data_IF_997627029699
#
_entry.id   IF_997627029699
#
_cell.length_a   1.000
_cell.length_b   1.000
_cell.length_c   1.000
_cell.angle_alpha   90.00
_cell.angle_beta   90.00
_cell.angle_gamma   90.00
#
_symmetry.space_group_name_H-M   'P 1'
#
loop_
_entity.id
_entity.type
_entity.pdbx_description
1 polymer ?
#
# COMPACT_ATOMS: atom_id res chain seq x y z
N UNK A 1 0.38 -6.76 -3.70
CA UNK A 1 0.59 -8.77 -2.83
C UNK A 1 0.75 -8.16 -1.23
N UNK A 2 2.38 -7.23 -1.38
CA UNK A 2 2.96 -7.46 0.08
C UNK A 2 2.08 -6.84 0.70
N UNK A 3 1.58 -5.63 0.72
CA UNK A 3 0.49 -4.82 2.05
C UNK A 3 -0.92 -5.50 2.43
N UNK A 4 -1.14 -6.66 1.36
CA UNK A 4 -2.09 -7.55 1.58
C UNK A 4 -1.83 -8.42 2.05
N UNK A 5 -0.69 -9.27 2.42
CA UNK A 5 -0.25 -10.12 2.99
C UNK A 5 -0.14 -9.78 4.45
N UNK A 6 0.73 -8.46 4.48
CA UNK A 6 1.19 -7.76 5.92
C UNK A 6 -0.47 -7.49 6.62
N UNK A 7 -1.31 -6.92 5.64
CA UNK A 7 -2.85 -6.40 6.20
C UNK A 7 -3.33 -8.04 7.64
N UNK A 8 -3.16 -9.25 6.35
CA UNK A 8 -3.44 -10.43 6.79
C UNK A 8 -2.64 -10.84 8.42
N UNK A 9 -1.32 -10.48 7.89
CA UNK A 9 -0.87 -10.90 9.50
C UNK A 9 -0.62 -9.70 10.08
N UNK A 10 -1.08 -8.81 10.25
CA UNK A 10 -1.57 -7.32 10.87
C UNK A 10 -2.26 -6.96 10.93
N UNK A 11 -3.69 -7.81 11.23
CA UNK A 11 -4.97 -7.48 11.06
C UNK A 11 -5.65 -6.13 11.66
N UNK A 12 -4.97 -5.39 12.89
CA UNK A 12 -5.13 -4.43 13.66
C UNK A 12 -4.92 -3.08 12.60
N UNK A 13 -4.52 -3.27 11.54
CA UNK A 13 -4.08 -1.92 10.23
C UNK A 13 -5.00 -2.35 9.41
N UNK A 14 -5.78 -3.50 9.31
CA UNK A 14 -6.56 -3.19 8.28
C UNK A 14 -8.44 -2.62 9.14
N UNK A 15 -8.51 -1.34 9.45
CA UNK A 15 -9.65 -1.17 10.20
C UNK A 15 -10.05 0.57 9.74
N UNK A 16 -10.97 0.69 10.03
CA UNK A 16 -11.80 1.69 9.69
C UNK A 16 -12.25 2.74 11.28
N UNK A 17 -11.94 3.67 11.17
CA UNK A 17 -12.66 4.39 12.32
C UNK A 17 -13.91 5.06 11.71
N UNK A 18 -15.07 4.89 12.79
CA UNK A 18 -16.43 5.24 12.23
C UNK A 18 -16.43 5.65 13.73
N UNK A 19 -17.51 6.68 13.87
CA UNK A 19 -18.60 7.40 14.85
C UNK A 19 -18.61 6.75 16.56
N UNK A 20 -19.42 5.13 15.57
CA UNK A 20 -20.11 3.80 16.66
C UNK A 20 -18.84 2.70 16.82
N UNK A 21 -17.94 2.83 16.04
CA UNK A 21 -17.14 1.23 16.14
C UNK A 21 -15.67 1.81 15.28
N UNK A 22 -15.08 0.74 15.88
CA UNK A 22 -13.91 0.22 14.80
C UNK A 22 -14.05 -0.86 14.05
N UNK A 23 -14.25 -0.70 12.77
CA UNK A 23 -14.50 -1.55 11.60
C UNK A 23 -13.20 -2.58 11.41
N UNK A 24 -13.37 -3.97 11.69
CA UNK A 24 -12.09 -4.49 11.29
C UNK A 24 -12.39 -5.22 10.01
N UNK A 25 -11.66 -5.63 8.69
CA UNK A 25 -12.01 -5.80 7.88
C UNK A 25 -11.10 -7.27 7.16
N UNK A 26 -11.65 -8.65 7.19
CA UNK A 26 -11.03 -10.11 6.66
C UNK A 26 -10.64 -9.99 5.70
N UNK A 27 -11.02 -8.93 4.56
CA UNK A 27 -10.19 -8.78 3.46
C UNK A 27 -9.43 -7.65 3.15
N UNK A 28 -8.21 -7.80 2.25
CA UNK A 28 -7.44 -6.79 1.97
C UNK A 28 -7.65 -6.15 0.59
N UNK A 29 -8.66 -5.57 0.44
CA UNK A 29 -8.83 -4.62 -0.77
C UNK A 29 -8.44 -3.01 -0.84
N UNK A 30 -7.23 -3.00 -1.72
CA UNK A 30 -6.06 -1.88 -2.02
C UNK A 30 -6.65 -1.26 -3.05
N UNK A 31 -6.42 -0.01 -2.38
CA UNK A 31 -7.12 1.43 -3.01
C UNK A 31 -5.95 1.58 -3.94
N UNK A 32 -5.07 2.35 -5.23
CA UNK A 32 -4.20 2.76 -5.50
C UNK A 32 -4.05 4.15 -5.88
N UNK A 33 -3.57 5.22 -5.58
CA UNK A 33 -3.59 6.31 -6.06
C UNK A 33 -3.40 6.20 -7.03
N UNK A 34 -4.11 6.64 -8.51
CA UNK A 34 -4.10 7.22 -9.82
C UNK A 34 -4.16 8.55 -10.14
N UNK A 35 -3.06 9.37 -10.59
CA UNK A 35 -3.27 11.03 -10.96
C UNK A 35 -3.95 10.49 -12.23
N UNK A 36 -4.98 11.90 -12.39
CA UNK A 36 -5.70 12.21 -13.44
C UNK A 36 -5.90 13.44 -13.63
N UNK A 37 -6.50 14.04 -14.82
CA UNK A 37 -6.52 15.24 -15.17
C UNK A 37 -7.18 16.13 -13.83
N UNK A 38 -6.81 16.52 -13.61
CA UNK A 38 -7.41 17.63 -12.59
C UNK A 38 -7.77 17.02 -11.47
N UNK A 39 -7.27 15.91 -11.09
CA UNK A 39 -7.32 15.47 -9.21
C UNK A 39 -6.64 14.06 -9.34
N UNK A 40 -7.50 13.18 -8.27
CA UNK A 40 -6.84 11.90 -8.05
C UNK A 40 -7.46 10.83 -7.99
N UNK A 41 -7.81 9.75 -8.15
CA UNK A 41 -8.55 9.02 -8.14
C UNK A 41 -8.01 7.26 -7.36
N UNK A 42 -8.67 6.62 -6.89
CA UNK A 42 -8.08 5.79 -6.25
C UNK A 42 -8.65 4.17 -5.99
N UNK A 43 -9.15 3.95 -7.66
CA UNK A 43 -9.04 2.23 -7.75
C UNK A 43 -8.73 1.07 -6.73
N UNK A 44 -9.40 0.09 -7.14
CA UNK A 44 -9.38 -0.53 -5.91
C UNK A 44 -8.75 -2.12 -6.63
N UNK A 45 -7.77 -2.99 -6.07
CA UNK A 45 -7.47 -4.28 -6.33
C UNK A 45 -7.84 -4.78 -5.29
N UNK A 46 -9.44 -5.74 -5.61
CA UNK A 46 -10.27 -6.46 -4.16
C UNK A 46 -9.43 -7.49 -4.22
N UNK A 47 -9.58 -7.78 -2.84
CA UNK A 47 -9.05 -9.24 -1.97
C UNK A 47 -7.57 -9.52 -2.70
N UNK A 48 -6.17 -8.62 -2.41
CA UNK A 48 -5.45 -8.46 -3.28
C UNK A 48 -4.32 -9.71 -2.58
N UNK A 49 -4.99 -10.10 -1.00
CA UNK A 49 -4.09 -11.00 -0.96
C UNK A 49 -4.35 -12.53 -1.08
N UNK A 50 -5.35 -12.93 -1.49
CA UNK A 50 -6.17 -14.11 -2.87
C UNK A 50 -5.13 -14.06 -4.18
N UNK A 51 -4.94 -13.11 -4.52
CA UNK A 51 -4.14 -13.34 -6.00
C UNK A 51 -2.97 -13.39 -6.25
N UNK A 52 -2.46 -14.11 -7.36
CA UNK A 52 -0.96 -14.25 -7.87
C UNK A 52 -0.59 -12.27 -8.11
N UNK A 53 0.48 -12.62 -8.63
CA UNK A 53 1.09 -11.02 -8.41
C UNK A 53 0.90 -10.88 -10.16
N UNK A 54 0.98 -11.81 -10.79
CA UNK A 54 0.64 -11.27 -12.52
C UNK A 54 -0.73 -11.11 -12.87
N UNK A 55 -1.46 -11.70 -11.96
CA UNK A 55 -2.89 -11.03 -11.84
C UNK A 55 -2.98 -9.62 -11.32
N UNK A 56 -2.63 -9.30 -10.27
CA UNK A 56 -2.64 -7.82 -9.61
C UNK A 56 -1.66 -7.10 -10.74
N UNK A 57 -0.91 -7.56 -11.47
CA UNK A 57 -0.08 -6.80 -12.41
C UNK A 57 -1.33 -6.33 -13.55
N UNK A 58 -1.94 -7.30 -13.91
CA UNK A 58 -2.90 -7.09 -15.14
C UNK A 58 -4.06 -5.82 -14.67
N UNK A 59 -4.65 -6.12 -13.73
CA UNK A 59 -5.76 -5.60 -12.65
C UNK A 59 -5.38 -4.21 -12.60
N UNK A 60 -4.56 -3.90 -12.51
CA UNK A 60 -3.30 -2.65 -11.79
C UNK A 60 -3.24 -1.65 -13.29
N UNK A 61 -2.54 -2.15 -14.38
CA UNK A 61 -2.75 -1.42 -15.75
C UNK A 61 -4.20 -1.64 -15.80
N UNK A 62 -5.12 -2.37 -16.01
CA UNK A 62 -6.67 -1.94 -16.73
C UNK A 62 -7.47 -0.84 -15.71
N UNK A 63 -7.19 -1.09 -14.62
CA UNK A 63 -8.23 0.12 -13.50
C UNK A 63 -7.09 1.49 -13.80
N UNK A 64 -5.62 1.71 -14.02
CA UNK A 64 -4.86 2.46 -13.48
C UNK A 64 -5.30 3.25 -15.41
N UNK A 65 -5.50 2.60 -16.87
CA UNK A 65 -6.06 2.65 -18.09
C UNK A 65 -7.42 3.16 -17.79
N UNK A 66 -8.75 2.64 -16.96
CA UNK A 66 -9.79 3.05 -16.90
C UNK A 66 -9.85 4.89 -16.21
N UNK A 67 -9.34 4.41 -15.39
CA UNK A 67 -8.87 5.90 -14.33
C UNK A 67 -8.86 7.40 -15.20
N UNK A 68 -7.26 7.08 -15.85
CA UNK A 68 -7.30 8.00 -16.61
C UNK A 68 -8.32 8.40 -18.10
N UNK A 69 -8.79 7.45 -18.55
CA UNK A 69 -9.96 7.78 -19.64
C UNK A 69 -11.17 7.93 -18.76
N UNK A 70 -11.57 8.28 -17.42
CA UNK A 70 -12.49 8.57 -16.65
C UNK A 70 -13.75 7.51 -17.35
N UNK A 71 -13.42 6.21 -17.17
CA UNK A 71 -14.37 5.09 -17.39
C UNK A 71 -14.39 3.83 -16.40
N UNK A 72 -14.39 4.65 -15.12
CA UNK A 72 -14.19 3.61 -13.85
C UNK A 72 -15.72 3.43 -13.16
N UNK A 73 -16.00 2.62 -13.04
CA UNK A 73 -17.33 2.15 -12.24
C UNK A 73 -17.06 2.69 -10.60
N UNK A 74 -18.40 2.67 -10.20
CA UNK A 74 -18.22 3.01 -8.58
C UNK A 74 -17.83 2.12 -8.16
N UNK A 75 -18.18 0.95 -8.01
CA UNK A 75 -17.69 -0.58 -7.20
C UNK A 75 -16.08 -0.71 -7.59
N UNK A 76 -15.40 -0.27 -8.34
CA UNK A 76 -14.16 0.37 -8.99
C UNK A 76 -13.38 0.79 -8.10
N UNK A 77 -13.93 2.10 -7.65
CA UNK A 77 -12.96 3.19 -6.60
C UNK A 77 -14.23 3.34 -5.72
N UNK A 78 -15.03 2.87 -4.85
CA UNK A 78 -15.29 2.63 -3.60
C UNK A 78 -15.20 1.30 -2.84
N UNK A 79 -15.27 1.29 -1.82
CA UNK A 79 -14.99 0.53 -0.51
C UNK A 79 -13.77 -0.73 -0.30
N UNK A 80 -12.33 0.67 -0.76
CA UNK A 80 -11.39 0.04 -0.23
C UNK A 80 -10.98 -0.33 1.27
N UNK A 81 -9.92 -0.75 1.82
CA UNK A 81 -9.61 -1.16 3.33
C UNK A 81 -8.40 -0.61 3.75
N UNK A 82 -7.48 -0.31 2.52
CA UNK A 82 -6.04 0.03 2.86
C UNK A 82 -5.31 0.77 1.35
N UNK A 83 -4.77 2.17 1.48
CA UNK A 83 -4.29 3.12 0.70
C UNK A 83 -2.68 2.75 0.16
N UNK A 84 -2.52 2.31 -1.17
CA UNK A 84 -0.89 2.78 -1.37
C UNK A 84 -1.05 4.14 -2.88
N UNK A 85 -0.05 5.02 -2.07
CA UNK A 85 0.50 5.88 -3.27
C UNK A 85 1.82 5.87 -3.66
N UNK A 86 2.15 5.86 -4.68
CA UNK A 86 3.51 5.65 -5.40
C UNK A 86 4.01 6.64 -6.21
N UNK A 87 4.95 7.80 -5.84
CA UNK A 87 6.02 8.75 -6.40
C UNK A 87 6.87 8.04 -6.91
N UNK A 88 7.75 7.16 -6.66
CA UNK A 88 8.78 6.78 -7.13
C UNK A 88 9.12 7.01 -8.68
N UNK A 89 7.81 6.51 -9.15
CA UNK A 89 7.98 7.05 -10.92
C UNK A 89 8.50 8.89 -11.21
N UNK A 90 8.54 9.42 -10.42
CA UNK A 90 8.61 11.29 -10.41
C UNK A 90 10.00 11.22 -9.82
N UNK A 91 11.01 10.33 -9.34
CA UNK A 91 12.02 10.61 -8.42
C UNK A 91 11.84 10.72 -7.45
N UNK A 92 10.87 10.96 -6.74
CA UNK A 92 10.56 11.31 -5.48
C UNK A 92 10.96 10.31 -4.33
N UNK A 93 12.07 10.61 -3.67
CA UNK A 93 12.62 9.74 -2.47
C UNK A 93 12.07 9.07 -1.22
N UNK A 94 11.00 9.99 -0.93
CA UNK A 94 10.37 9.92 0.40
C UNK A 94 8.96 11.15 0.48
N UNK A 95 7.74 10.99 0.75
CA UNK A 95 6.69 11.58 1.29
C UNK A 95 6.35 10.84 2.24
N UNK A 96 4.95 11.90 2.59
CA UNK A 96 3.76 11.43 2.89
C UNK A 96 2.58 11.59 2.21
N UNK A 97 1.86 10.81 2.77
CA UNK A 97 0.50 10.78 2.23
C UNK A 97 -0.78 11.26 3.04
N UNK A 98 -1.69 11.76 2.81
CA UNK A 98 -2.47 12.10 3.77
C UNK A 98 -3.90 10.88 3.29
N UNK A 99 -4.26 10.22 4.56
CA UNK A 99 -4.90 9.15 4.80
C UNK A 99 -6.31 9.35 3.49
N UNK A 100 -6.62 8.69 2.96
CA UNK A 100 -8.01 8.59 2.25
C UNK A 100 -9.13 7.73 3.42
N UNK A 101 -9.68 8.64 3.67
CA UNK A 101 -10.84 7.96 4.88
C UNK A 101 -11.93 7.30 4.02
N UNK A 102 -12.41 6.53 4.93
CA UNK A 102 -12.23 5.91 6.33
C UNK A 102 -11.21 4.97 6.52
N UNK A 103 -10.73 5.24 5.48
CA UNK A 103 -9.71 3.72 5.77
C UNK A 103 -8.40 4.57 6.68
N UNK A 104 -7.84 2.88 7.81
CA UNK A 104 -7.26 3.16 8.54
C UNK A 104 -6.15 3.98 8.13
N UNK A 105 -5.59 3.39 7.19
CA UNK A 105 -4.01 3.65 6.79
C UNK A 105 -3.68 3.54 4.94
N UNK A 106 -2.54 4.44 4.98
CA UNK A 106 -2.01 4.48 3.71
C UNK A 106 -0.56 4.15 3.79
N UNK A 107 0.21 3.90 2.64
CA UNK A 107 1.34 3.71 2.44
C UNK A 107 2.03 4.76 1.16
N UNK A 108 2.55 4.94 1.75
CA UNK A 108 3.55 5.81 0.58
C UNK A 108 4.97 5.39 -0.20
N UNK A 109 5.23 5.27 -1.37
CA UNK A 109 6.23 4.35 -1.49
C UNK A 109 7.00 5.56 -2.57
N UNK A 110 8.47 5.57 -2.32
CA UNK A 110 9.59 6.49 -2.75
C UNK A 110 10.08 5.55 -3.65
N UNK A 111 10.83 6.86 -4.73
CA UNK A 111 11.91 5.39 -5.64
C UNK A 111 12.96 4.99 -5.26
N UNK A 112 12.97 3.76 -5.79
CA UNK A 112 14.38 2.89 -5.89
C UNK A 112 15.52 3.48 -6.05
N UNK A 113 16.80 3.65 -5.23
CA UNK A 113 17.78 4.43 -5.64
C UNK A 113 19.53 3.69 -5.12
N UNK A 114 20.19 3.16 -5.81
CA UNK A 114 21.31 2.86 -5.51
C UNK A 114 21.63 4.00 -4.49
N UNK A 115 22.19 3.28 -2.98
CA UNK A 115 22.88 3.80 -1.75
C UNK A 115 23.94 2.58 -1.25
N UNK A 116 24.81 3.48 -0.65
CA UNK A 116 25.54 2.63 0.27
C UNK A 116 25.17 2.53 1.14
N UNK A 117 25.09 0.83 1.70
CA UNK A 117 24.58 0.17 3.16
C UNK A 117 26.00 -0.49 3.26
N UNK A 118 25.42 -0.76 4.62
CA UNK A 118 26.67 -1.75 5.78
C UNK A 118 25.64 -3.14 5.00
N UNK A 119 26.36 -4.26 4.90
CA UNK A 119 25.96 -5.56 4.83
C UNK A 119 26.80 -6.56 5.48
N UNK A 120 26.76 -7.47 6.00
CA UNK A 120 27.63 -8.33 6.79
C UNK A 120 28.87 -7.66 7.51
N UNK A 121 28.78 -6.32 7.95
CA UNK A 121 30.45 -5.25 8.22
C UNK A 121 30.68 -4.77 7.64
N UNK A 122 30.63 -4.86 5.99
CA UNK A 122 31.39 -4.62 5.09
C UNK A 122 30.16 -3.56 3.96
N UNK A 123 30.94 -2.86 3.34
CA UNK A 123 30.27 -1.21 2.22
C UNK A 123 30.25 -1.94 1.70
N UNK A 124 28.18 -1.77 0.96
CA UNK A 124 27.95 -2.31 -0.36
C UNK A 124 27.04 -1.32 -0.73
N UNK A 125 26.55 -1.74 -2.34
CA UNK A 125 25.95 -0.98 -2.61
C UNK A 125 24.41 -1.74 -3.19
N UNK A 126 23.50 -0.77 -2.79
CA UNK A 126 22.07 -1.55 -2.77
C UNK A 126 20.92 -0.50 -3.35
N UNK A 127 20.11 -1.28 -3.98
CA UNK A 127 19.08 -0.44 -4.30
C UNK A 127 18.01 -0.16 -3.25
N UNK A 128 17.97 1.01 -2.47
CA UNK A 128 16.64 1.21 -1.35
C UNK A 128 15.70 1.90 -2.27
N UNK A 129 14.68 1.69 -1.44
CA UNK A 129 13.66 2.53 -1.50
C UNK A 129 13.07 2.96 0.13
N UNK A 130 12.35 4.17 0.59
CA UNK A 130 11.65 4.80 1.46
C UNK A 130 10.52 4.12 1.27
N UNK A 131 9.96 3.63 2.21
CA UNK A 131 8.64 3.82 2.49
C UNK A 131 7.97 4.74 3.71
N UNK A 132 6.81 5.22 3.72
CA UNK A 132 6.47 6.08 4.79
C UNK A 132 4.70 5.52 5.17
N UNK A 133 4.66 5.24 6.14
CA UNK A 133 3.15 4.56 6.93
C UNK A 133 2.30 5.91 7.59
N UNK A 134 1.26 6.33 7.08
CA UNK A 134 0.20 7.27 7.60
C UNK A 134 -0.91 6.71 8.41
N UNK A 135 -1.56 6.70 9.88
CA UNK A 135 -2.43 5.89 10.10
C UNK A 135 -3.30 6.81 11.39
N UNK A 136 -4.27 6.48 10.96
CA UNK A 136 -5.24 7.03 11.79
C UNK A 136 -5.13 6.47 13.57
N UNK A 137 -4.78 7.34 13.69
CA UNK A 137 -4.45 6.96 15.16
C UNK A 137 -5.61 6.52 16.27
N UNK A 138 -6.63 6.87 15.71
CA UNK A 138 -7.99 6.59 16.63
C UNK A 138 -7.89 4.90 16.29
N UNK A 139 -7.71 4.72 15.47
CA UNK A 139 -7.71 2.92 15.47
C UNK A 139 -6.40 2.49 15.47
N UNK A 140 -5.45 2.97 14.90
CA UNK A 140 -3.89 2.33 14.75
C UNK A 140 -3.32 3.03 15.54
N UNK A 141 -2.45 2.19 16.75
CA UNK A 141 -1.44 2.61 17.25
C UNK A 141 0.03 2.51 16.96
N UNK A 142 0.89 3.27 17.22
CA UNK A 142 2.23 3.28 16.96
C UNK A 142 2.78 1.94 16.96
N UNK A 143 2.58 1.17 17.61
CA UNK A 143 2.98 -0.17 18.13
C UNK A 143 2.76 -1.48 16.76
N UNK A 144 1.25 -1.17 16.74
CA UNK A 144 0.42 -1.41 15.57
C UNK A 144 1.11 -1.26 14.20
N UNK A 145 1.53 0.07 13.75
CA UNK A 145 2.20 0.89 12.62
C UNK A 145 3.51 0.00 12.32
N UNK A 146 4.32 0.15 13.58
CA UNK A 146 5.82 -0.60 13.85
C UNK A 146 5.51 -1.94 13.40
N UNK A 147 4.77 -2.42 14.23
CA UNK A 147 4.67 -4.19 13.62
C UNK A 147 4.64 -4.63 12.01
N UNK A 148 3.47 -3.24 11.50
CA UNK A 148 3.28 -3.36 10.38
C UNK A 148 4.09 -3.37 9.31
N UNK A 149 4.93 -1.98 9.43
CA UNK A 149 6.21 -1.56 8.64
C UNK A 149 7.07 -2.79 8.77
N UNK A 150 7.21 -3.36 9.82
CA UNK A 150 8.32 -4.65 10.07
C UNK A 150 8.37 -5.74 9.12
N UNK A 151 7.02 -5.77 9.62
CA UNK A 151 6.08 -7.14 8.87
C UNK A 151 6.47 -7.15 6.99
N UNK A 152 5.86 -5.79 6.79
CA UNK A 152 5.92 -5.24 5.55
C UNK A 152 7.52 -5.45 4.52
N UNK A 153 8.17 -5.33 5.50
CA UNK A 153 9.96 -5.01 5.28
C UNK A 153 10.09 -6.26 4.75
N UNK A 154 9.87 -7.60 5.82
CA UNK A 154 10.59 -8.80 5.68
C UNK A 154 10.05 -9.65 4.56
N UNK A 155 8.57 -9.48 4.04
CA UNK A 155 7.86 -9.83 2.64
C UNK A 155 8.70 -9.15 1.59
N UNK A 156 9.20 -8.23 1.70
CA UNK A 156 9.81 -7.30 0.35
C UNK A 156 11.35 -7.70 0.18
N UNK A 157 11.62 -7.85 1.20
CA UNK A 157 13.02 -8.44 1.38
C UNK A 157 13.51 -10.24 1.10
N UNK A 158 12.21 -10.86 1.12
CA UNK A 158 11.96 -12.00 0.96
C UNK A 158 11.13 -12.24 0.16
N UNK A 159 11.31 -12.14 -1.23
CA UNK A 159 9.77 -12.10 -2.31
C UNK A 159 9.05 -13.72 -2.70
N UNK A 160 10.10 -14.35 -1.99
CA UNK A 160 9.37 -15.75 -2.57
C UNK A 160 7.77 -16.20 -1.41
N UNK A 161 7.63 -15.28 -0.12
CA UNK A 161 6.42 -14.92 0.28
C UNK A 161 5.52 -14.81 -0.55
N UNK A 162 5.81 -13.81 -1.45
CA UNK A 162 4.45 -13.40 -2.26
C UNK A 162 4.28 -14.48 -3.75
N UNK A 163 5.11 -15.62 -3.73
CA UNK A 163 4.30 -16.29 -4.14
C UNK A 163 3.62 -17.18 -3.35
N UNK A 164 3.15 -17.22 -2.29
CA UNK A 164 2.00 -17.95 -1.51
C UNK A 164 0.64 -17.63 -1.84
#
# INVERSE_FOLDING_TARGET
KAVALTLKRQPDCNVSYTDDAILRFNRADISMAVAVEGGLITPIIKDAGAKGLATISAEAKELAGKSRDGKLQPQEYQGGTFSISNLGMFGVSSFNSIINSPQGGILSVGAGQQRPIVKDGALSIATVMTITLAVDHRCIDGAAAAAFVKEFKGILEDPLQLML
#
